data_IF_673654507453
#
_entry.id   IF_673654507453
#
_cell.length_a   1.000
_cell.length_b   1.000
_cell.length_c   1.000
_cell.angle_alpha   90.00
_cell.angle_beta   90.00
_cell.angle_gamma   90.00
#
_symmetry.space_group_name_H-M   'P 1'
#
loop_
_entity.id
_entity.type
_entity.pdbx_description
1 polymer ?
#
# COMPACT_ATOMS: atom_id res chain seq x y z
N UNK A 1 2.84 1.86 44.89
CA UNK A 1 2.80 1.57 43.33
C UNK A 1 1.57 1.26 43.14
N UNK A 2 1.22 1.88 41.58
CA UNK A 2 0.53 1.17 41.04
C UNK A 2 0.78 -0.23 40.50
N UNK A 3 0.06 -1.05 40.50
CA UNK A 3 0.12 -2.38 40.01
C UNK A 3 0.46 -2.13 38.27
N UNK A 4 0.62 -3.35 37.92
CA UNK A 4 0.81 -3.30 36.21
C UNK A 4 -0.35 -3.40 35.53
N UNK A 5 -1.35 -4.10 36.42
CA UNK A 5 -2.76 -4.72 35.73
C UNK A 5 -3.28 -3.38 35.73
N UNK A 6 -3.25 -2.33 37.08
CA UNK A 6 -3.63 -0.63 36.79
C UNK A 6 -3.25 0.01 35.73
N UNK A 7 -2.05 -0.42 35.07
CA UNK A 7 -1.70 0.69 34.36
C UNK A 7 -1.49 0.05 32.68
N UNK A 8 -2.37 -1.12 32.88
CA UNK A 8 -2.37 -2.31 31.71
C UNK A 8 -4.02 -2.73 32.14
N UNK A 9 -4.88 -1.95 32.10
CA UNK A 9 -6.47 -2.52 32.51
C UNK A 9 -6.90 -2.98 31.18
N UNK A 10 -7.88 -3.99 31.35
CA UNK A 10 -7.92 -4.99 30.23
C UNK A 10 -9.45 -4.48 28.97
N UNK A 11 -9.79 -2.71 29.61
CA UNK A 11 -10.00 -2.08 28.85
C UNK A 11 -9.74 -0.62 28.77
N UNK A 12 -9.34 0.45 27.61
CA UNK A 12 -8.75 1.79 28.03
C UNK A 12 -7.51 1.45 27.37
N UNK A 13 -6.81 2.45 27.30
CA UNK A 13 -5.06 2.78 26.94
C UNK A 13 -4.56 2.44 28.12
N UNK A 14 -3.11 1.66 27.87
CA UNK A 14 -2.36 1.67 28.92
C UNK A 14 -1.46 2.60 28.92
N UNK A 15 -0.81 2.38 30.22
CA UNK A 15 -0.26 4.17 30.84
C UNK A 15 1.72 3.63 30.49
N UNK A 16 1.83 3.91 29.02
CA UNK A 16 3.54 3.68 29.12
C UNK A 16 4.17 4.46 29.96
N UNK A 17 4.14 5.36 30.35
CA UNK A 17 4.86 6.46 31.67
C UNK A 17 4.94 6.05 32.80
N UNK A 18 3.66 5.58 33.86
CA UNK A 18 3.64 4.65 34.65
C UNK A 18 4.08 3.53 34.48
N UNK A 19 4.02 2.69 33.70
CA UNK A 19 4.73 1.39 32.91
C UNK A 19 6.16 1.59 33.25
N UNK A 20 6.92 2.45 32.69
CA UNK A 20 8.83 2.90 32.49
C UNK A 20 8.84 3.55 34.33
N UNK A 21 7.85 3.55 34.94
CA UNK A 21 8.26 3.83 36.58
C UNK A 21 7.96 2.51 37.42
N UNK A 22 7.50 1.15 36.88
CA UNK A 22 7.89 -0.08 37.44
C UNK A 22 9.39 -0.56 37.32
N UNK A 23 9.65 -1.36 38.50
CA UNK A 23 11.23 -1.93 38.68
C UNK A 23 11.18 -3.09 36.99
N UNK A 24 12.45 -2.66 36.48
CA UNK A 24 12.51 -3.14 35.60
C UNK A 24 12.33 -4.82 35.72
N UNK A 25 13.08 -5.39 36.65
CA UNK A 25 13.02 -7.07 37.04
C UNK A 25 11.60 -7.70 37.29
N UNK A 26 10.52 -6.56 38.09
CA UNK A 26 9.67 -7.08 37.80
C UNK A 26 8.52 -7.13 36.62
N UNK A 27 9.20 -6.36 35.87
CA UNK A 27 8.35 -6.05 34.17
C UNK A 27 9.33 -7.24 33.66
N UNK A 28 10.25 -7.77 33.83
CA UNK A 28 11.14 -8.58 32.95
C UNK A 28 10.31 -10.13 33.19
N UNK A 29 10.16 -10.40 34.82
CA UNK A 29 9.39 -11.09 35.10
C UNK A 29 7.76 -11.29 34.82
N UNK A 30 7.27 -10.53 34.90
CA UNK A 30 6.09 -10.32 34.09
C UNK A 30 5.70 -11.03 32.75
N UNK A 31 6.85 -10.24 31.71
CA UNK A 31 6.64 -10.21 30.84
C UNK A 31 7.15 -11.54 29.96
N UNK A 32 8.14 -12.76 30.98
CA UNK A 32 8.41 -13.55 31.04
C UNK A 32 7.27 -15.12 31.24
N UNK A 33 6.33 -14.37 31.98
CA UNK A 33 5.20 -15.58 32.38
C UNK A 33 4.18 -15.40 31.67
N UNK A 34 3.93 -16.63 30.78
CA UNK A 34 2.70 -16.78 30.00
C UNK A 34 1.35 -17.31 30.54
N UNK A 35 1.40 -16.99 32.19
CA UNK A 35 0.40 -17.53 33.07
C UNK A 35 -0.30 -15.59 32.42
N UNK A 36 0.26 -14.44 32.02
CA UNK A 36 -0.87 -13.52 31.82
C UNK A 36 -0.54 -13.65 30.55
N UNK A 37 -1.77 -11.99 30.18
CA UNK A 37 -2.08 -11.96 29.04
C UNK A 37 -1.53 -11.54 28.14
N UNK A 38 -1.39 -11.74 26.77
CA UNK A 38 0.03 -11.17 25.91
C UNK A 38 0.13 -10.03 25.75
N UNK A 39 -1.39 -9.02 26.12
CA UNK A 39 -1.38 -7.70 25.61
C UNK A 39 -0.99 -6.68 26.33
N UNK A 40 -0.69 -7.30 27.68
CA UNK A 40 -0.05 -7.03 29.37
C UNK A 40 1.34 -7.22 28.79
N UNK A 41 1.73 -8.69 28.68
CA UNK A 41 3.46 -9.13 28.63
C UNK A 41 4.02 -7.99 27.41
N UNK A 42 3.35 -7.62 26.51
CA UNK A 42 3.20 -7.03 25.45
C UNK A 42 3.98 -5.55 25.80
N UNK A 43 3.07 -5.19 26.46
CA UNK A 43 2.94 -3.57 26.92
C UNK A 43 4.45 -3.15 27.89
N UNK A 44 4.41 -4.63 28.68
CA UNK A 44 5.91 -4.85 29.54
C UNK A 44 7.24 -4.55 28.78
N UNK A 45 7.06 -5.99 27.56
CA UNK A 45 8.27 -5.48 27.04
C UNK A 45 8.58 -4.42 26.41
N UNK A 46 7.59 -3.35 26.20
CA UNK A 46 7.68 -2.45 25.27
C UNK A 46 8.49 -1.24 26.75
N UNK A 47 8.23 -1.70 28.07
CA UNK A 47 8.54 -0.64 28.66
C UNK A 47 9.89 -1.13 29.09
N UNK A 48 10.50 -1.73 28.61
CA UNK A 48 11.90 -2.80 29.46
C UNK A 48 12.81 -2.12 28.14
N UNK A 49 12.71 -1.26 27.11
CA UNK A 49 13.29 -0.77 26.28
C UNK A 49 14.37 0.07 26.87
N UNK A 50 15.56 -0.32 26.81
CA UNK A 50 16.80 0.33 26.85
C UNK A 50 17.06 0.22 28.80
N UNK A 51 16.72 -1.04 29.34
CA UNK A 51 16.37 -1.19 30.65
C UNK A 51 16.26 -2.50 31.29
N UNK A 52 16.69 -3.57 30.38
CA UNK A 52 16.60 -5.21 30.36
C UNK A 52 17.52 -5.56 31.52
N UNK A 53 17.23 -5.80 32.88
CA UNK A 53 17.91 -6.36 33.49
C UNK A 53 18.63 -8.24 33.15
N UNK A 54 19.31 -7.58 33.07
CA UNK A 54 20.73 -8.83 32.69
C UNK A 54 20.21 -10.43 33.40
N UNK A 55 19.88 -10.91 34.88
CA UNK A 55 19.57 -11.95 35.01
C UNK A 55 18.07 -12.23 34.49
N UNK A 56 17.19 -11.73 33.83
CA UNK A 56 16.02 -11.78 33.17
C UNK A 56 16.25 -12.32 31.23
N UNK A 57 17.15 -12.00 31.01
CA UNK A 57 17.64 -12.05 29.64
C UNK A 57 18.09 -13.67 28.95
N UNK A 58 18.22 -14.74 29.90
CA UNK A 58 17.92 -16.31 29.41
C UNK A 58 16.35 -16.53 29.05
N UNK A 59 15.58 -16.17 30.21
CA UNK A 59 14.61 -16.30 30.77
C UNK A 59 13.57 -15.47 29.34
N UNK A 60 13.68 -14.17 28.80
CA UNK A 60 12.96 -13.60 28.23
C UNK A 60 13.39 -14.10 26.63
N UNK A 61 14.90 -14.69 26.02
CA UNK A 61 15.32 -15.21 25.11
C UNK A 61 14.32 -16.79 24.82
N UNK A 62 14.18 -17.44 26.17
CA UNK A 62 13.30 -19.01 26.06
C UNK A 62 11.60 -18.60 25.71
N UNK A 63 11.41 -17.11 25.73
CA UNK A 63 10.06 -17.01 25.09
C UNK A 63 9.82 -16.71 23.70
N UNK A 64 11.00 -15.86 23.52
CA UNK A 64 10.99 -15.63 22.25
C UNK A 64 11.47 -17.24 21.39
N UNK A 65 12.07 -18.15 21.48
CA UNK A 65 12.34 -19.47 21.24
C UNK A 65 10.84 -20.00 21.00
N UNK A 66 10.38 -20.04 22.72
CA UNK A 66 9.01 -21.19 22.65
C UNK A 66 7.62 -20.47 21.29
N UNK A 67 7.68 -21.54 20.85
CA UNK A 67 7.10 -21.60 19.32
C UNK A 67 5.56 -21.55 20.05
N UNK A 68 5.27 -21.92 21.17
CA UNK A 68 3.83 -22.17 21.90
C UNK A 68 3.83 -20.70 22.34
N UNK A 69 4.49 -19.66 22.44
CA UNK A 69 4.28 -18.41 22.70
C UNK A 69 3.49 -17.37 21.89
N UNK A 70 2.82 -16.62 22.41
CA UNK A 70 2.27 -15.64 21.30
C UNK A 70 3.17 -14.83 20.33
N UNK A 71 2.59 -14.78 18.81
CA UNK A 71 3.78 -14.39 18.22
C UNK A 71 3.94 -12.36 18.37
N UNK A 72 2.87 -11.68 19.21
CA UNK A 72 2.65 -10.19 19.69
C UNK A 72 3.99 -10.25 20.61
N UNK A 73 4.42 -11.36 21.38
CA UNK A 73 5.07 -11.32 22.77
C UNK A 73 6.88 -11.28 22.40
N UNK A 74 6.68 -12.86 21.36
CA UNK A 74 7.84 -13.31 20.56
C UNK A 74 8.67 -12.23 20.05
N UNK A 75 7.44 -11.02 18.88
CA UNK A 75 8.14 -10.16 18.45
C UNK A 75 8.47 -9.19 19.13
N UNK A 76 8.39 -8.57 20.15
CA UNK A 76 7.98 -7.79 20.82
C UNK A 76 9.36 -7.80 21.60
N UNK A 77 9.47 -8.77 22.15
CA UNK A 77 11.16 -9.59 22.54
C UNK A 77 12.56 -9.63 21.41
N UNK A 78 12.08 -10.19 20.52
CA UNK A 78 12.92 -9.80 19.42
C UNK A 78 13.65 -8.17 19.36
N UNK A 79 12.61 -7.36 18.97
CA UNK A 79 12.86 -6.26 18.61
C UNK A 79 13.69 -5.08 20.28
N UNK A 80 12.98 -6.03 21.28
CA UNK A 80 13.95 -5.56 22.79
C UNK A 80 15.32 -6.21 23.11
N UNK A 81 15.58 -7.78 22.34
CA UNK A 81 17.13 -8.03 22.73
C UNK A 81 17.55 -8.18 21.22
N UNK A 82 17.40 -6.95 20.25
CA UNK A 82 17.92 -6.86 19.12
C UNK A 82 19.51 -6.93 18.84
N UNK A 83 20.08 -6.54 20.00
CA UNK A 83 21.35 -6.80 19.59
C UNK A 83 22.23 -7.71 20.80
N UNK A 84 21.15 -8.60 21.08
CA UNK A 84 21.93 -10.29 21.99
C UNK A 84 22.08 -11.06 20.78
N UNK A 85 23.69 -11.21 20.75
CA UNK A 85 24.42 -11.99 19.74
C UNK A 85 24.19 -13.41 19.52
N UNK A 86 23.98 -13.92 21.26
CA UNK A 86 23.26 -14.93 21.98
C UNK A 86 22.08 -15.68 20.81
N UNK A 87 21.61 -15.28 20.35
CA UNK A 87 20.55 -15.19 19.05
C UNK A 87 20.70 -15.38 17.96
N UNK A 88 21.93 -14.80 17.35
CA UNK A 88 21.98 -15.29 16.32
C UNK A 88 22.35 -16.50 15.34
N UNK A 89 22.83 -17.75 16.47
CA UNK A 89 22.99 -19.02 15.83
C UNK A 89 21.84 -19.59 15.77
N UNK A 90 20.66 -19.19 16.80
CA UNK A 90 19.20 -19.78 16.86
C UNK A 90 18.26 -19.07 15.54
N UNK A 91 18.67 -17.83 15.44
CA UNK A 91 18.29 -17.26 14.19
C UNK A 91 18.48 -17.66 12.77
N UNK A 92 19.94 -18.22 12.76
CA UNK A 92 19.95 -18.96 11.55
C UNK A 92 19.40 -20.28 10.81
N UNK A 93 19.13 -20.98 12.40
CA UNK A 93 18.46 -21.90 11.78
C UNK A 93 17.10 -22.34 10.76
N UNK A 94 17.49 -23.80 9.82
CA UNK A 94 16.43 -23.55 8.92
C UNK A 94 14.87 -23.98 8.91
N UNK A 95 14.84 -23.67 10.55
CA UNK A 95 13.40 -24.12 11.42
C UNK A 95 12.81 -22.64 11.32
N UNK A 96 13.35 -21.91 11.14
CA UNK A 96 12.90 -20.60 11.77
C UNK A 96 12.15 -19.75 10.08
N UNK A 97 12.83 -20.46 9.34
CA UNK A 97 11.85 -20.66 7.83
C UNK A 97 10.68 -21.07 7.70
N UNK A 98 10.54 -22.05 8.09
CA UNK A 98 9.00 -22.69 8.56
C UNK A 98 8.02 -22.30 9.95
N UNK A 99 8.64 -21.28 10.49
CA UNK A 99 7.53 -21.14 11.42
C UNK A 99 6.23 -19.99 10.68
N UNK A 100 5.14 -20.36 10.67
CA UNK A 100 4.18 -19.91 10.42
C UNK A 100 3.22 -18.98 10.78
N UNK A 101 4.07 -18.86 12.41
CA UNK A 101 3.39 -17.84 13.09
C UNK A 101 2.92 -16.57 12.56
N UNK A 102 2.00 -15.84 12.62
CA UNK A 102 2.17 -14.54 11.76
C UNK A 102 3.09 -13.22 11.94
N UNK A 103 3.79 -13.09 10.73
CA UNK A 103 4.77 -11.80 10.86
C UNK A 103 6.33 -12.44 11.85
N UNK A 104 6.20 -13.69 12.32
CA UNK A 104 7.15 -13.93 12.53
C UNK A 104 8.93 -14.59 11.94
N UNK A 105 8.69 -14.53 10.59
CA UNK A 105 9.34 -14.89 9.59
C UNK A 105 9.94 -13.62 9.47
N UNK A 106 9.15 -12.56 9.26
CA UNK A 106 9.97 -11.05 9.10
C UNK A 106 10.99 -10.54 10.22
N UNK A 107 10.02 -11.08 11.63
CA UNK A 107 10.64 -10.20 12.58
C UNK A 107 12.21 -11.07 12.99
N UNK A 108 12.52 -12.53 12.49
CA UNK A 108 13.45 -12.95 12.20
C UNK A 108 14.95 -12.57 11.43
N UNK A 109 13.86 -12.02 10.36
CA UNK A 109 15.06 -11.38 9.11
C UNK A 109 14.99 -10.20 9.45
N UNK A 110 14.67 -9.52 10.43
CA UNK A 110 14.72 -7.91 11.06
C UNK A 110 16.20 -8.39 12.15
N UNK A 111 15.63 -9.26 13.14
CA UNK A 111 16.67 -9.67 14.04
C UNK A 111 18.18 -9.83 13.29
N UNK A 112 18.15 -10.92 12.30
CA UNK A 112 19.30 -11.30 11.89
C UNK A 112 19.85 -10.01 11.18
N UNK A 113 19.26 -8.94 10.83
CA UNK A 113 19.79 -7.75 9.95
C UNK A 113 20.68 -6.87 11.19
N UNK A 114 19.62 -6.49 12.28
CA UNK A 114 20.21 -5.73 13.35
C UNK A 114 21.59 -6.55 14.22
N UNK A 115 21.47 -7.63 14.08
CA UNK A 115 22.95 -8.80 14.44
C UNK A 115 23.90 -8.61 13.34
N UNK A 116 23.85 -8.50 12.34
CA UNK A 116 25.01 -8.21 11.62
C UNK A 116 25.02 -9.45 10.54
N UNK A 117 24.11 -10.28 10.11
CA UNK A 117 23.99 -11.03 9.48
C UNK A 117 23.95 -10.61 8.07
N UNK A 118 25.06 -10.57 6.90
CA UNK A 118 24.86 -10.42 5.91
C UNK A 118 24.09 -11.36 4.78
N UNK A 119 24.15 -12.75 5.16
CA UNK A 119 23.20 -13.58 4.31
C UNK A 119 22.02 -13.68 4.28
N UNK A 120 21.33 -12.31 5.39
CA UNK A 120 19.63 -12.00 5.21
C UNK A 120 19.49 -10.30 4.71
N UNK A 121 20.55 -10.44 3.83
CA UNK A 121 20.25 -8.77 3.06
C UNK A 121 19.33 -8.82 2.09
N UNK A 122 19.18 -10.34 1.28
CA UNK A 122 18.65 -10.32 0.01
C UNK A 122 16.94 -10.61 0.16
N UNK A 123 16.70 -11.11 1.08
CA UNK A 123 15.61 -11.32 2.11
C UNK A 123 15.20 -10.15 2.47
N UNK A 124 15.62 -9.42 3.19
CA UNK A 124 15.38 -7.88 3.56
C UNK A 124 15.42 -7.13 2.66
N UNK A 125 15.85 -7.26 1.68
CA UNK A 125 15.43 -6.13 0.29
C UNK A 125 14.29 -6.58 -0.09
N UNK A 126 14.14 -7.69 -0.22
CA UNK A 126 12.69 -8.00 -0.74
C UNK A 126 11.48 -7.79 0.51
N UNK A 127 11.74 -8.08 1.60
CA UNK A 127 10.77 -6.97 2.63
C UNK A 127 10.81 -5.63 2.39
N UNK A 128 12.34 -5.17 1.90
CA UNK A 128 12.08 -3.51 2.13
C UNK A 128 11.03 -3.24 0.53
N UNK A 129 11.12 -3.79 -0.39
CA UNK A 129 10.65 -3.67 -1.24
C UNK A 129 8.32 -4.04 -1.12
N UNK A 130 8.42 -4.17 -0.22
CA UNK A 130 6.78 -4.85 0.22
C UNK A 130 5.80 -3.86 -0.23
N UNK A 131 5.22 -3.77 -1.18
CA UNK A 131 4.08 -2.83 -0.81
C UNK A 131 3.38 -3.08 0.51
N UNK A 132 3.29 -3.39 0.92
CA UNK A 132 2.80 -3.12 3.08
C UNK A 132 3.93 -2.71 3.47
N UNK A 133 3.61 -1.39 4.00
CA UNK A 133 4.46 -0.68 4.79
C UNK A 133 4.93 -1.40 6.40
N UNK A 134 4.20 -2.16 7.07
CA UNK A 134 4.50 -2.62 8.11
C UNK A 134 5.81 -4.02 7.85
N UNK A 135 5.47 -4.20 6.60
CA UNK A 135 6.75 -5.55 6.41
C UNK A 135 7.57 -4.98 5.63
N UNK A 136 7.59 -3.61 5.02
CA UNK A 136 9.02 -2.62 4.29
C UNK A 136 9.40 -2.00 5.41
N UNK A 137 9.01 -1.51 6.40
CA UNK A 137 9.36 -0.44 7.60
C UNK A 137 10.47 -1.92 8.48
N UNK A 138 10.07 -3.01 7.86
CA UNK A 138 10.76 -4.29 8.99
C UNK A 138 11.68 -4.38 7.68
N UNK A 139 11.64 -4.96 6.78
CA UNK A 139 12.82 -4.92 5.83
C UNK A 139 14.17 -3.56 5.85
N UNK A 140 13.39 -2.17 5.85
CA UNK A 140 14.73 -1.57 5.87
C UNK A 140 15.18 -1.22 7.84
N UNK A 141 14.53 -1.60 8.20
CA UNK A 141 14.89 -1.55 9.51
C UNK A 141 16.10 -2.82 9.83
N UNK A 142 15.59 -3.87 9.53
CA UNK A 142 16.97 -5.05 9.38
C UNK A 142 18.33 -4.43 8.30
N UNK A 143 17.80 -3.90 6.93
CA UNK A 143 18.75 -3.16 6.45
C UNK A 143 20.02 -2.00 6.69
N UNK A 144 18.98 -1.47 7.54
CA UNK A 144 19.79 -0.16 8.47
C UNK A 144 20.95 -0.11 9.18
N UNK A 145 20.50 -1.86 10.19
CA UNK A 145 20.87 -2.51 11.12
C UNK A 145 22.47 -2.99 10.67
N UNK A 146 22.26 -3.61 9.17
CA UNK A 146 23.56 -4.11 8.34
C UNK A 146 24.34 -2.90 7.62
N UNK A 147 23.87 -1.75 7.44
CA UNK A 147 24.42 -0.55 6.62
C UNK A 147 24.87 -0.05 8.25
N UNK A 148 24.79 0.26 9.10
CA UNK A 148 25.21 0.65 10.51
C UNK A 148 26.41 -0.07 10.96
N UNK A 149 26.46 -1.82 10.89
CA UNK A 149 27.30 -2.43 10.93
C UNK A 149 28.55 -2.17 9.91
N UNK A 150 27.96 -2.70 9.04
CA UNK A 150 29.32 -3.01 7.63
C UNK A 150 29.56 -1.33 7.02
N UNK A 151 28.38 -0.41 7.12
CA UNK A 151 28.55 0.41 5.70
C UNK A 151 27.95 0.01 4.56
N UNK A 152 27.33 1.21 4.05
CA UNK A 152 26.25 0.82 2.94
C UNK A 152 27.18 0.51 1.39
N UNK A 153 28.39 0.65 1.03
CA UNK A 153 29.04 -0.24 0.39
C UNK A 153 29.21 -1.11 -0.19
N UNK A 154 29.70 -1.97 1.47
CA UNK A 154 29.39 -3.18 1.69
C UNK A 154 28.24 -4.22 1.15
N UNK A 155 26.68 -3.32 2.12
CA UNK A 155 25.70 -4.19 1.77
C UNK A 155 24.97 -4.07 0.22
N UNK A 156 25.42 -2.72 -0.28
CA UNK A 156 25.02 -3.13 -1.69
C UNK A 156 25.78 -3.26 -2.57
N UNK A 157 27.32 -4.30 -2.34
CA UNK A 157 28.10 -4.27 -2.84
C UNK A 157 27.48 -6.15 -3.02
N UNK A 158 27.14 -6.47 -1.59
CA UNK A 158 26.86 -7.77 -1.26
C UNK A 158 24.71 -7.94 -2.33
N UNK A 159 24.34 -6.95 -2.21
CA UNK A 159 23.10 -7.04 -2.90
C UNK A 159 23.15 -7.14 -4.89
N UNK A 160 23.73 -6.57 -4.65
CA UNK A 160 24.04 -6.25 -6.63
C UNK A 160 22.95 -5.56 -7.28
N UNK A 161 23.14 -5.28 -8.13
CA UNK A 161 21.91 -4.93 -9.56
C UNK A 161 21.21 -6.03 -9.79
N UNK A 162 21.79 -7.12 -10.00
CA UNK A 162 20.21 -8.14 -10.66
C UNK A 162 18.91 -7.79 -10.24
N UNK A 163 18.59 -7.62 -8.87
CA UNK A 163 16.95 -7.58 -9.09
C UNK A 163 16.82 -5.86 -8.53
N UNK A 164 15.02 -5.89 -8.72
CA UNK A 164 14.64 -4.39 -8.88
C UNK A 164 14.56 -4.30 -7.11
N UNK A 165 14.23 -5.29 -5.94
CA UNK A 165 14.38 -5.12 -4.97
C UNK A 165 15.58 -4.59 -4.56
N UNK A 166 16.61 -4.79 -5.01
CA UNK A 166 18.25 -4.98 -4.69
C UNK A 166 18.44 -3.40 -5.07
N UNK A 167 18.64 -3.19 -6.43
CA UNK A 167 17.92 -1.15 -7.12
C UNK A 167 17.07 -0.05 -6.27
N UNK A 168 16.11 -1.10 -5.71
CA UNK A 168 15.44 0.07 -4.78
C UNK A 168 16.48 0.60 -3.68
N UNK A 169 16.88 -0.27 -2.93
CA UNK A 169 17.42 -0.12 -1.85
C UNK A 169 18.68 0.76 -2.18
N UNK A 170 19.50 0.24 -3.33
CA UNK A 170 20.31 1.51 -3.64
C UNK A 170 20.05 3.03 -3.92
N UNK A 171 19.09 3.42 -4.66
CA UNK A 171 18.43 4.38 -4.51
C UNK A 171 18.13 4.51 -3.07
N UNK A 172 17.19 4.30 -2.55
CA UNK A 172 17.16 4.52 -1.54
C UNK A 172 18.45 5.16 -0.41
N UNK A 173 19.62 4.43 -0.56
CA UNK A 173 21.12 4.99 -0.02
C UNK A 173 21.68 5.62 -0.61
N UNK A 174 21.61 6.41 -1.93
CA UNK A 174 21.44 7.74 -2.59
C UNK A 174 21.40 8.32 -2.61
N UNK A 175 19.97 8.62 -2.02
CA UNK A 175 19.02 9.68 -1.89
C UNK A 175 19.50 9.71 -0.41
N UNK A 176 19.64 9.09 0.40
CA UNK A 176 19.68 9.23 1.89
C UNK A 176 21.60 9.97 2.44
N UNK A 177 22.20 9.37 1.25
CA UNK A 177 24.00 10.21 1.29
C UNK A 177 23.56 11.52 0.34
N UNK A 178 22.46 12.24 0.47
CA UNK A 178 22.19 13.51 -0.76
C UNK A 178 22.77 13.04 -2.10
N UNK A 179 23.26 12.15 -2.92
CA UNK A 179 23.19 11.97 -3.72
C UNK A 179 21.72 12.08 -5.07
N UNK A 180 22.02 12.27 -6.01
CA UNK A 180 21.71 11.87 -7.71
C UNK A 180 20.47 10.59 -7.45
N UNK A 181 19.63 10.62 -7.54
CA UNK A 181 18.83 9.59 -7.62
C UNK A 181 17.76 9.17 -9.35
N UNK A 182 17.97 10.30 -10.20
CA UNK A 182 17.32 10.78 -11.39
C UNK A 182 17.82 9.80 -12.43
N UNK A 183 19.05 9.16 -12.12
CA UNK A 183 19.47 7.86 -12.92
C UNK A 183 18.18 6.49 -12.99
N UNK A 184 17.33 6.48 -11.43
CA UNK A 184 16.49 5.48 -11.50
C UNK A 184 15.01 5.91 -12.42
N UNK A 185 14.86 6.69 -13.03
CA UNK A 185 13.99 7.05 -13.30
C UNK A 185 13.73 6.37 -14.93
N UNK A 186 15.06 5.92 -15.22
CA UNK A 186 15.17 4.94 -16.12
C UNK A 186 15.55 3.48 -15.97
N UNK A 187 15.22 3.08 -15.15
CA UNK A 187 15.48 1.54 -14.64
C UNK A 187 13.80 1.04 -15.37
N UNK A 188 14.06 -0.34 -16.10
CA UNK A 188 13.17 -0.98 -16.60
C UNK A 188 12.01 -1.53 -15.46
N UNK A 189 12.44 -1.72 -14.30
CA UNK A 189 11.28 -1.89 -13.34
C UNK A 189 10.70 -0.72 -12.68
N UNK A 190 9.53 -0.61 -13.27
CA UNK A 190 8.45 0.96 -13.04
C UNK A 190 8.45 0.76 -11.29
N UNK A 191 8.51 -0.11 -10.37
CA UNK A 191 8.97 -0.10 -8.84
C UNK A 191 10.25 0.76 -8.68
N UNK A 192 11.18 0.73 -9.21
CA UNK A 192 12.12 1.31 -8.73
C UNK A 192 12.37 2.65 -9.54
N UNK A 193 11.91 2.81 -11.06
CA UNK A 193 11.35 4.03 -11.20
C UNK A 193 10.45 5.00 -10.73
N UNK A 194 9.36 4.29 -9.95
CA UNK A 194 8.54 4.98 -9.40
C UNK A 194 9.15 5.46 -7.79
N UNK A 195 10.26 5.00 -7.56
CA UNK A 195 10.95 5.31 -5.95
C UNK A 195 11.79 6.11 -6.11
N UNK A 196 12.69 6.28 -7.50
CA UNK A 196 13.16 7.75 -8.12
C UNK A 196 12.61 8.88 -7.80
N UNK A 197 11.24 9.02 -8.79
CA UNK A 197 10.28 9.80 -8.80
C UNK A 197 10.02 10.20 -7.68
N UNK A 198 9.82 9.50 -6.49
CA UNK A 198 9.21 10.39 -5.06
C UNK A 198 10.23 10.48 -4.05
N UNK A 199 11.76 10.29 -4.54
CA UNK A 199 13.13 11.08 -4.18
C UNK A 199 13.35 12.10 -4.21
N UNK A 200 13.45 11.88 -5.93
CA UNK A 200 14.11 13.23 -6.57
C UNK A 200 13.50 14.78 -6.31
N UNK A 201 14.42 15.56 -5.85
CA UNK A 201 14.21 16.86 -5.55
C UNK A 201 14.82 17.70 -5.91
N UNK A 202 15.42 17.69 -7.13
CA UNK A 202 16.33 18.88 -8.39
C UNK A 202 15.39 18.89 -9.09
N UNK A 203 14.74 20.34 -9.43
CA UNK A 203 14.16 20.57 -10.21
C UNK A 203 14.99 21.10 -11.91
N UNK A 204 15.91 21.25 -11.85
CA UNK A 204 16.44 21.77 -12.79
C UNK A 204 17.70 20.43 -13.16
N UNK A 205 17.44 19.51 -12.63
CA UNK A 205 17.74 17.69 -13.59
C UNK A 205 16.97 17.38 -13.59
N UNK A 206 15.71 17.51 -13.26
CA UNK A 206 14.23 16.80 -13.56
C UNK A 206 13.77 17.46 -14.94
N UNK A 207 14.01 18.62 -15.23
CA UNK A 207 13.98 19.56 -16.70
C UNK A 207 15.31 18.88 -17.28
N UNK A 208 16.13 18.95 -17.28
CA UNK A 208 17.22 17.83 -18.17
C UNK A 208 17.08 16.75 -18.34
N UNK A 209 16.91 16.28 -17.28
CA UNK A 209 16.07 14.46 -17.79
C UNK A 209 14.73 14.56 -18.65
N UNK A 210 13.72 15.64 -18.92
CA UNK A 210 12.81 15.05 -20.00
C UNK A 210 13.97 15.37 -21.37
N UNK A 211 14.09 16.06 -21.51
CA UNK A 211 15.28 16.08 -22.55
C UNK A 211 16.35 14.75 -22.98
N UNK A 212 16.91 14.80 -22.10
CA UNK A 212 18.18 14.03 -22.16
C UNK A 212 18.05 12.03 -21.93
N UNK A 213 16.90 12.10 -21.38
CA UNK A 213 16.69 10.62 -20.55
C UNK A 213 16.40 9.26 -21.65
N UNK A 214 17.08 8.74 -21.56
CA UNK A 214 17.25 7.02 -22.63
C UNK A 214 15.77 6.15 -23.19
N UNK A 215 15.05 6.92 -22.18
CA UNK A 215 13.79 5.99 -22.87
C UNK A 215 12.07 7.50 -22.17
N UNK A 216 11.23 7.08 -23.29
CA UNK A 216 9.88 7.81 -23.37
C UNK A 216 9.35 7.90 -21.91
N UNK A 217 9.83 6.37 -21.21
CA UNK A 217 9.12 5.68 -20.04
C UNK A 217 9.72 7.00 -19.11
N UNK A 218 11.01 7.26 -18.93
CA UNK A 218 11.88 7.83 -18.13
C UNK A 218 11.35 9.30 -18.00
N UNK A 219 11.31 9.89 -19.64
CA UNK A 219 10.76 11.28 -19.48
C UNK A 219 9.57 11.57 -18.99
N UNK A 220 8.45 10.73 -18.98
CA UNK A 220 7.26 10.91 -17.86
C UNK A 220 7.80 10.21 -16.77
N UNK A 221 8.54 10.07 -16.63
CA UNK A 221 8.65 9.82 -14.94
C UNK A 221 9.21 10.62 -14.58
N UNK A 222 10.15 11.93 -15.20
CA UNK A 222 10.65 12.84 -15.01
C UNK A 222 9.65 14.15 -14.92
N UNK A 223 8.20 13.92 -15.78
CA UNK A 223 7.72 15.49 -16.09
C UNK A 223 6.48 14.86 -14.25
N UNK A 224 6.25 13.29 -13.83
CA UNK A 224 5.80 13.30 -12.98
C UNK A 224 6.59 13.55 -11.69
N UNK A 225 7.54 13.48 -11.66
CA UNK A 225 8.52 13.62 -10.56
C UNK A 225 8.53 15.65 -10.42
N UNK A 226 8.56 16.36 -11.43
CA UNK A 226 8.96 17.65 -11.64
C UNK A 226 7.48 18.39 -10.79
N UNK A 227 6.45 17.63 -11.54
CA UNK A 227 4.90 18.09 -11.10
C UNK A 227 4.53 17.65 -9.42
N UNK A 228 5.29 17.16 -9.06
CA UNK A 228 5.23 16.44 -7.83
C UNK A 228 6.11 17.52 -6.91
N UNK A 229 7.34 18.00 -7.28
CA UNK A 229 8.06 18.74 -6.76
C UNK A 229 7.68 20.43 -6.66
N UNK A 230 6.81 20.71 -8.20
CA UNK A 230 6.73 22.26 -8.28
C UNK A 230 5.13 22.60 -7.69
N UNK A 231 4.34 21.17 -7.69
CA UNK A 231 2.59 21.67 -8.03
C UNK A 231 2.17 22.29 -9.09
N UNK A 232 3.32 22.76 -10.25
CA UNK A 232 2.52 23.45 -11.54
C UNK A 232 2.27 22.75 -12.86
N UNK A 233 1.02 22.52 -12.77
CA UNK A 233 0.17 22.07 -13.85
C UNK A 233 0.57 22.77 -15.30
N UNK A 234 0.90 24.02 -15.66
CA UNK A 234 1.07 24.19 -16.86
C UNK A 234 2.30 23.73 -17.22
N UNK A 235 3.55 23.77 -16.30
CA UNK A 235 4.61 23.12 -16.57
C UNK A 235 4.71 21.40 -16.96
N UNK A 236 3.87 20.44 -16.39
CA UNK A 236 3.38 19.41 -16.46
C UNK A 236 2.82 19.11 -17.84
N UNK A 237 1.35 20.02 -18.23
CA UNK A 237 0.63 19.96 -19.60
C UNK A 237 1.62 20.70 -20.67
N UNK A 238 2.79 21.54 -20.54
CA UNK A 238 3.84 21.64 -21.63
C UNK A 238 4.94 20.45 -21.57
N UNK A 239 4.91 20.28 -20.46
CA UNK A 239 6.10 18.32 -20.69
C UNK A 239 5.48 17.27 -21.36
N UNK A 240 4.11 17.06 -21.10
CA UNK A 240 2.98 16.66 -21.39
C UNK A 240 2.71 16.89 -23.17
N UNK A 241 2.44 17.73 -23.22
CA UNK A 241 2.47 18.33 -24.99
C UNK A 241 3.54 18.03 -25.95
N UNK A 242 4.73 18.42 -25.36
CA UNK A 242 6.08 18.53 -25.97
C UNK A 242 6.44 16.58 -25.91
N UNK A 243 6.34 15.86 -25.52
CA UNK A 243 5.84 14.36 -25.51
C UNK A 243 5.41 13.61 -26.33
N UNK A 244 4.40 14.78 -26.97
CA UNK A 244 3.51 13.93 -28.11
C UNK A 244 2.40 13.64 -27.32
N UNK A 245 1.97 13.96 -25.84
CA UNK A 245 0.80 13.42 -25.31
C UNK A 245 0.77 12.00 -24.77
N UNK A 246 1.83 11.37 -24.71
CA UNK A 246 2.34 10.00 -24.40
C UNK A 246 0.67 9.31 -23.57
N UNK A 247 0.07 8.54 -24.13
CA UNK A 247 -1.12 7.52 -23.22
C UNK A 247 -0.96 6.02 -23.14
N UNK A 248 -1.27 5.56 -22.32
CA UNK A 248 -1.18 3.73 -22.51
C UNK A 248 -2.54 3.82 -23.15
N UNK A 249 -2.59 2.94 -24.62
CA UNK A 249 -3.53 2.44 -25.22
C UNK A 249 -4.39 1.17 -24.51
N UNK A 250 -5.69 1.35 -24.44
CA UNK A 250 -6.29 0.28 -24.19
C UNK A 250 -7.48 0.00 -25.16
N UNK A 251 -7.51 -1.00 -25.86
CA UNK A 251 -8.12 -1.35 -27.11
C UNK A 251 -9.74 -1.34 -26.53
N UNK A 252 -10.60 -0.56 -27.50
CA UNK A 252 -12.28 -0.77 -27.19
C UNK A 252 -12.49 0.58 -25.85
N UNK A 253 -11.73 1.19 -25.50
CA UNK A 253 -11.90 2.00 -24.01
C UNK A 253 -12.12 3.24 -24.61
N UNK A 254 -13.34 4.14 -24.90
CA UNK A 254 -13.40 5.44 -25.12
C UNK A 254 -13.18 6.46 -23.81
N UNK A 255 -12.93 7.64 -24.74
CA UNK A 255 -12.73 8.35 -23.86
C UNK A 255 -13.28 8.73 -22.30
N UNK A 256 -15.09 8.50 -22.31
CA UNK A 256 -15.70 9.06 -21.47
C UNK A 256 -15.50 8.25 -20.25
N UNK A 257 -15.41 6.95 -20.73
CA UNK A 257 -14.99 5.93 -19.58
C UNK A 257 -13.56 6.01 -19.00
N UNK A 258 -12.09 6.57 -20.06
CA UNK A 258 -11.25 6.57 -19.93
C UNK A 258 -10.89 7.94 -18.74
N UNK A 259 -11.94 8.86 -19.02
CA UNK A 259 -11.76 10.26 -18.25
C UNK A 259 -12.42 10.05 -16.84
N UNK A 260 -13.46 8.93 -16.88
CA UNK A 260 -13.81 8.79 -15.29
C UNK A 260 -12.12 7.98 -14.44
N UNK A 261 -11.98 7.07 -15.19
CA UNK A 261 -11.17 6.04 -15.29
C UNK A 261 -9.70 6.98 -14.51
N UNK A 262 -9.06 7.29 -15.35
CA UNK A 262 -7.78 8.42 -15.16
C UNK A 262 -8.05 9.79 -13.90
N UNK A 263 -9.50 10.05 -13.54
CA UNK A 263 -9.82 10.98 -12.33
C UNK A 263 -9.80 10.30 -11.44
N UNK A 264 -10.24 9.12 -10.86
CA UNK A 264 -10.56 8.16 -9.97
C UNK A 264 -9.32 7.61 -9.46
N UNK A 265 -8.63 7.04 -10.77
CA UNK A 265 -7.59 5.72 -10.67
C UNK A 265 -6.09 6.43 -10.90
N UNK A 266 -5.90 7.51 -11.55
CA UNK A 266 -4.89 7.77 -11.89
C UNK A 266 -3.96 8.73 -10.96
N UNK A 267 -4.36 9.49 -10.03
CA UNK A 267 -3.78 10.43 -9.05
C UNK A 267 -3.57 9.77 -7.84
N UNK A 268 -3.98 8.15 -7.59
CA UNK A 268 -3.89 7.50 -6.59
C UNK A 268 -2.96 6.05 -7.04
N UNK A 269 -2.47 5.98 -8.29
CA UNK A 269 -2.34 4.77 -8.91
C UNK A 269 -1.11 4.19 -8.21
N UNK A 270 -0.93 2.40 -8.06
CA UNK A 270 -0.28 2.09 -7.67
C UNK A 270 1.84 2.30 -8.05
N UNK A 271 2.44 1.91 -7.35
CA UNK A 271 3.66 1.69 -7.70
C UNK A 271 4.08 1.19 -9.05
N UNK A 272 3.32 0.13 -9.09
CA UNK A 272 4.11 -0.62 -10.70
C UNK A 272 3.22 -0.36 -12.04
N UNK A 273 2.32 0.56 -11.59
CA UNK A 273 1.99 1.54 -12.84
C UNK A 273 2.34 2.33 -14.07
N UNK A 274 1.94 2.06 -15.02
CA UNK A 274 2.89 2.95 -16.17
C UNK A 274 2.70 4.57 -15.93
N UNK A 275 3.91 5.55 -15.54
CA UNK A 275 3.96 6.16 -15.33
C UNK A 275 2.94 6.59 -16.24
N UNK A 276 2.54 7.19 -17.50
CA UNK A 276 1.34 7.63 -18.66
C UNK A 276 0.09 7.67 -18.05
N UNK A 277 -0.45 7.22 -17.25
CA UNK A 277 -1.79 7.44 -16.71
C UNK A 277 -2.11 8.22 -15.54
N UNK A 278 -0.74 8.76 -14.81
CA UNK A 278 -0.66 9.34 -13.72
C UNK A 278 -0.01 10.98 -14.64
N UNK A 279 0.23 10.82 -15.84
CA UNK A 279 0.46 12.15 -16.09
C UNK A 279 -0.56 12.32 -16.45
N UNK A 280 -1.58 11.49 -17.20
CA UNK A 280 -2.73 11.96 -17.70
C UNK A 280 -3.74 12.47 -17.11
N UNK A 281 -3.45 12.19 -15.85
CA UNK A 281 -4.39 12.70 -14.88
C UNK A 281 -4.01 13.99 -14.24
N UNK A 282 -2.83 14.25 -14.23
CA UNK A 282 -2.66 15.43 -13.94
C UNK A 282 -2.85 16.60 -15.15
N UNK A 283 -2.40 16.31 -16.09
CA UNK A 283 -2.63 17.10 -17.16
C UNK A 283 -4.45 17.36 -17.69
N UNK A 284 -4.98 16.02 -17.65
CA UNK A 284 -6.17 16.14 -17.88
C UNK A 284 -7.15 17.43 -17.56
N UNK A 285 -7.74 18.06 -17.65
CA UNK A 285 -9.11 19.25 -17.24
C UNK A 285 -9.56 18.66 -16.17
N UNK A 286 -9.90 18.48 -14.72
CA UNK A 286 -10.73 17.54 -14.09
C UNK A 286 -12.03 18.29 -14.43
N UNK A 287 -12.86 16.99 -14.57
CA UNK A 287 -14.18 17.36 -15.18
C UNK A 287 -15.06 17.68 -14.06
N UNK A 288 -15.82 18.90 -13.64
CA UNK A 288 -16.59 18.77 -12.11
C UNK A 288 -17.02 17.48 -12.22
N UNK A 289 -16.53 16.79 -11.01
CA UNK A 289 -17.53 15.44 -10.61
C UNK A 289 -18.94 15.00 -10.67
N UNK A 290 -19.07 14.33 -10.70
CA UNK A 290 -20.71 14.17 -10.91
C UNK A 290 -21.61 14.42 -9.54
N UNK A 291 -22.48 14.88 -10.29
CA UNK A 291 -23.39 15.02 -8.74
C UNK A 291 -24.30 13.92 -8.43
N UNK A 292 -23.69 13.32 -7.61
CA UNK A 292 -24.06 12.00 -7.13
C UNK A 292 -25.82 11.78 -6.83
N UNK A 293 -26.09 13.08 -6.08
CA UNK A 293 -27.54 13.27 -5.49
C UNK A 293 -28.20 13.04 -6.48
N UNK A 294 -27.97 14.13 -7.46
CA UNK A 294 -28.71 14.15 -9.04
C UNK A 294 -28.61 12.65 -9.52
N UNK A 295 -27.42 12.01 -9.92
CA UNK A 295 -27.51 10.92 -10.26
C UNK A 295 -28.25 9.71 -10.22
N UNK A 296 -28.64 9.43 -8.54
CA UNK A 296 -29.71 8.93 -7.77
C UNK A 296 -30.86 9.17 -7.75
N UNK A 297 -31.27 10.41 -7.42
CA UNK A 297 -32.37 10.68 -8.34
C UNK A 297 -32.81 10.72 -9.65
N UNK A 298 -32.39 10.95 -10.60
CA UNK A 298 -32.62 10.74 -11.82
C UNK A 298 -32.55 8.90 -12.18
N UNK A 299 -31.58 8.21 -11.80
CA UNK A 299 -31.72 6.85 -11.94
C UNK A 299 -32.83 6.27 -11.15
N UNK A 300 -33.42 6.48 -9.86
CA UNK A 300 -34.64 6.27 -9.04
C UNK A 300 -35.97 6.86 -10.36
N UNK A 301 -35.88 8.08 -10.62
CA UNK A 301 -36.98 8.25 -11.88
C UNK A 301 -36.90 7.89 -13.02
N UNK A 302 -36.05 7.12 -13.46
CA UNK A 302 -36.04 6.70 -14.78
C UNK A 302 -36.13 4.79 -14.23
N UNK A 303 -36.11 4.45 -13.29
CA UNK A 303 -36.40 2.58 -12.75
C UNK A 303 -38.17 2.77 -12.53
N UNK A 304 -38.57 3.82 -12.24
CA UNK A 304 -40.17 4.17 -11.64
C UNK A 304 -40.78 4.10 -13.05
N UNK A 305 -40.36 4.92 -14.36
CA UNK A 305 -40.91 5.54 -15.99
C UNK A 305 -40.53 4.34 -15.80
N UNK A 306 -39.46 3.32 -16.01
CA UNK A 306 -39.75 1.88 -16.22
C UNK A 306 -40.46 0.78 -15.81
N UNK A 307 -41.30 0.86 -15.20
CA UNK A 307 -42.39 0.21 -14.15
C UNK A 307 -41.92 -0.43 -12.85
N UNK A 308 -40.88 -0.23 -12.62
CA UNK A 308 -40.51 -0.59 -11.41
C UNK A 308 -40.65 0.09 -10.34
N UNK A 309 -40.56 -0.18 -8.78
CA UNK A 309 -40.63 0.43 -7.72
C UNK A 309 -39.28 0.28 -6.55
N UNK A 310 -38.36 1.05 -7.18
CA UNK A 310 -37.01 1.05 -6.45
C UNK A 310 -36.95 1.08 -5.33
N UNK A 311 -36.41 0.70 -4.43
CA UNK A 311 -35.81 1.08 -2.69
C UNK A 311 -35.35 2.36 -2.98
N UNK A 312 -34.86 2.88 -1.54
CA UNK A 312 -33.94 3.59 -1.39
C UNK A 312 -32.11 3.70 -1.87
N UNK A 313 -31.38 4.05 -2.82
CA UNK A 313 -29.89 4.07 -2.78
C UNK A 313 -29.32 3.50 -1.74
N UNK A 314 -28.57 2.78 -1.59
CA UNK A 314 -28.00 2.53 -0.74
C UNK A 314 -26.43 2.40 -1.25
N UNK A 315 -25.02 2.64 -0.34
CA UNK A 315 -23.92 3.32 -0.84
C UNK A 315 -23.63 1.83 -1.00
N UNK A 316 -22.33 1.23 -1.63
CA UNK A 316 -22.00 0.09 -1.44
C UNK A 316 -21.41 -0.48 -0.18
N UNK A 317 -20.60 0.48 0.67
CA UNK A 317 -20.22 -0.13 1.88
C UNK A 317 -21.13 -0.20 2.82
N UNK A 318 -21.85 0.02 2.97
CA UNK A 318 -23.66 -0.05 3.62
C UNK A 318 -24.43 -1.16 3.27
N UNK A 319 -24.41 -1.72 2.25
CA UNK A 319 -24.67 -2.77 1.39
C UNK A 319 -23.93 -3.81 1.35
N UNK A 320 -22.89 -4.03 1.85
CA UNK A 320 -21.53 -4.94 2.13
C UNK A 320 -22.03 -4.74 3.62
N UNK A 321 -22.42 -3.99 4.75
CA UNK A 321 -22.14 -3.83 5.85
C UNK A 321 -19.96 -3.54 6.51
N UNK A 322 -19.70 -3.41 5.35
CA UNK A 322 -18.62 -3.04 5.81
C UNK A 322 -17.34 -2.26 4.18
N UNK A 323 -16.49 -1.43 4.32
CA UNK A 323 -15.69 -1.17 3.39
C UNK A 323 -16.42 0.19 2.91
N UNK A 324 -15.83 0.95 1.79
CA UNK A 324 -15.95 2.01 1.07
C UNK A 324 -15.89 1.50 -0.83
N UNK A 325 -16.60 2.45 -1.68
CA UNK A 325 -16.27 2.30 -2.90
C UNK A 325 -17.15 3.40 -3.74
N UNK A 326 -17.29 2.99 -5.38
CA UNK A 326 -17.32 3.44 -6.32
C UNK A 326 -18.78 3.16 -6.87
N UNK A 327 -19.76 2.91 -6.18
CA UNK A 327 -21.28 2.99 -6.59
C UNK A 327 -21.72 3.11 -5.29
N UNK A 328 -23.61 2.84 -5.75
CA UNK A 328 -24.46 2.74 -5.14
C UNK A 328 -25.45 1.00 -5.82
N UNK A 329 -26.30 1.03 -4.65
CA UNK A 329 -27.36 -0.30 -5.35
C UNK A 329 -28.66 0.55 -4.76
N UNK A 330 -29.68 0.12 -5.84
CA UNK A 330 -30.46 0.38 -5.88
C UNK A 330 -31.34 -0.86 -6.35
N UNK A 331 -32.09 -1.21 -5.18
CA UNK A 331 -33.22 -2.61 -5.65
C UNK A 331 -34.70 -2.36 -6.11
N UNK A 332 -34.84 -3.39 -7.04
CA UNK A 332 -35.84 -2.90 -8.22
C UNK A 332 -36.38 -3.77 -8.58
N UNK A 333 -37.76 -4.69 -8.60
CA UNK A 333 -38.56 -5.73 -8.88
C UNK A 333 -38.16 -7.01 -8.73
N UNK A 334 -36.97 -7.34 -7.96
CA UNK A 334 -36.14 -8.55 -7.45
C UNK A 334 -34.64 -8.71 -7.69
N UNK A 335 -34.28 -6.81 -8.34
CA UNK A 335 -33.20 -7.22 -9.29
C UNK A 335 -32.24 -5.96 -8.33
N UNK A 336 -30.79 -5.81 -8.68
CA UNK A 336 -30.05 -4.61 -8.16
C UNK A 336 -29.55 -3.86 -9.30
N UNK A 337 -29.52 -2.83 -9.33
CA UNK A 337 -29.22 -1.94 -10.23
C UNK A 337 -27.97 -1.19 -9.29
N UNK A 338 -26.68 -1.62 -10.07
CA UNK A 338 -25.12 -0.90 -9.65
C UNK A 338 -25.38 0.56 -10.45
N UNK A 339 -24.88 1.62 -9.49
CA UNK A 339 -25.09 2.89 -10.32
C UNK A 339 -23.38 3.62 -9.53
N UNK A 340 -22.50 3.48 -10.67
CA UNK A 340 -21.21 4.53 -10.43
C UNK A 340 -21.31 5.59 -9.57
N UNK A 341 -20.72 5.78 -8.97
CA UNK A 341 -20.37 7.77 -8.32
C UNK A 341 -19.16 8.12 -9.17
N UNK A 342 -18.37 7.43 -10.10
CA UNK A 342 -17.90 7.55 -11.03
C UNK A 342 -18.28 8.80 -12.60
N UNK A 343 -19.66 8.79 -12.96
CA UNK A 343 -20.13 9.52 -13.80
C UNK A 343 -21.30 8.46 -14.19
N UNK A 344 -22.53 9.04 -15.12
CA UNK A 344 -23.88 8.41 -15.44
C UNK A 344 -23.78 6.69 -15.87
N UNK A 345 -22.84 5.85 -15.05
CA UNK A 345 -22.85 4.33 -15.46
C UNK A 345 -23.86 3.64 -14.83
N UNK A 346 -24.43 2.94 -15.37
CA UNK A 346 -25.18 1.88 -14.93
C UNK A 346 -24.95 0.57 -15.16
N UNK A 347 -24.79 -0.69 -13.97
CA UNK A 347 -25.02 -2.20 -14.66
C UNK A 347 -25.86 -2.76 -13.70
N UNK A 348 -26.18 -3.84 -14.21
CA UNK A 348 -27.13 -4.95 -13.33
C UNK A 348 -26.76 -6.23 -13.26
N UNK A 349 -26.88 -7.03 -11.96
CA UNK A 349 -25.94 -8.22 -11.75
C UNK A 349 -26.96 -9.09 -12.57
N UNK A 350 -28.68 -9.32 -12.97
CA UNK A 350 -29.22 -9.70 -13.62
C UNK A 350 -29.58 -8.80 -15.15
N UNK A 351 -30.42 -9.48 -16.32
CA UNK A 351 -30.63 -8.89 -17.71
C UNK A 351 -32.07 -8.11 -16.74
N UNK A 352 -32.02 -7.12 -16.85
CA UNK A 352 -33.28 -5.85 -16.52
C UNK A 352 -34.13 -5.87 -17.70
N UNK A 353 -35.36 -5.79 -17.99
CA UNK A 353 -35.93 -5.81 -18.61
C UNK A 353 -36.08 -4.28 -19.64
N UNK A 354 -36.09 -4.56 -21.13
CA UNK A 354 -35.54 -3.61 -22.29
C UNK A 354 -36.22 -2.37 -21.93
N UNK A 355 -37.42 -1.83 -21.62
CA UNK A 355 -37.99 -1.11 -20.97
C UNK A 355 -37.68 -0.09 -20.08
N UNK A 356 -36.60 -0.33 -19.06
CA UNK A 356 -35.88 -0.14 -17.83
C UNK A 356 -35.03 0.27 -18.07
N UNK A 357 -33.91 -0.40 -18.92
CA UNK A 357 -33.00 -0.15 -19.93
C UNK A 357 -32.63 1.42 -21.02
N UNK A 358 -33.33 1.34 -21.66
CA UNK A 358 -34.21 2.38 -22.19
C UNK A 358 -34.33 3.72 -21.85
N UNK A 359 -35.21 3.30 -20.58
CA UNK A 359 -35.61 4.22 -19.55
C UNK A 359 -34.00 5.36 -18.79
N UNK A 360 -33.41 4.48 -18.42
CA UNK A 360 -32.03 4.86 -17.82
C UNK A 360 -31.18 5.56 -18.99
N UNK A 361 -31.17 4.66 -20.61
CA UNK A 361 -30.10 5.40 -21.38
C UNK A 361 -31.12 7.17 -21.93
N UNK A 362 -32.31 6.92 -21.55
CA UNK A 362 -32.90 8.01 -21.84
C UNK A 362 -32.54 9.05 -21.19
N UNK A 363 -32.79 8.85 -19.77
CA UNK A 363 -32.00 9.61 -18.48
C UNK A 363 -30.76 10.19 -18.74
N UNK A 364 -29.96 9.54 -19.55
CA UNK A 364 -28.59 10.00 -19.98
C UNK A 364 -27.90 9.08 -19.30
N UNK A 365 -28.29 8.10 -18.51
CA UNK A 365 -27.08 7.17 -18.31
C UNK A 365 -26.83 6.10 -19.46
N UNK A 366 -25.00 5.67 -19.36
CA UNK A 366 -24.75 4.59 -20.37
C UNK A 366 -24.80 3.37 -19.10
N UNK A 367 -25.49 2.42 -20.84
CA UNK A 367 -25.21 1.10 -19.59
C UNK A 367 -24.36 0.08 -20.16
N UNK A 368 -23.63 -0.45 -19.20
CA UNK A 368 -22.35 -0.85 -18.94
C UNK A 368 -22.58 -2.31 -19.43
N UNK A 369 -22.77 -3.19 -20.19
CA UNK A 369 -22.77 -4.14 -20.64
C UNK A 369 -21.58 -5.69 -20.83
N UNK A 370 -21.66 -6.72 -20.49
CA UNK A 370 -20.77 -7.55 -20.35
C UNK A 370 -19.47 -7.38 -21.66
N UNK A 371 -19.68 -7.11 -22.51
CA UNK A 371 -18.67 -6.54 -23.84
C UNK A 371 -17.19 -5.41 -22.68
N UNK A 372 -18.20 -4.43 -22.90
CA UNK A 372 -17.73 -3.04 -22.33
C UNK A 372 -17.06 -3.18 -20.45
N UNK A 373 -17.79 -4.08 -20.06
CA UNK A 373 -17.49 -4.11 -18.40
C UNK A 373 -16.59 -5.13 -18.50
N UNK A 374 -15.88 -5.81 -19.63
CA UNK A 374 -14.69 -6.99 -19.88
C UNK A 374 -13.22 -6.43 -19.73
N UNK A 375 -13.58 -5.22 -20.82
CA UNK A 375 -12.74 -4.45 -21.24
C UNK A 375 -11.57 -4.33 -20.00
N UNK A 376 -10.30 -5.19 -20.30
CA UNK A 376 -9.34 -5.12 -19.43
C UNK A 376 -8.08 -3.37 -19.34
N UNK A 377 -8.15 -3.05 -18.36
CA UNK A 377 -7.79 -1.65 -18.15
C UNK A 377 -6.18 -1.96 -17.58
N UNK A 378 -5.50 -1.94 -18.79
CA UNK A 378 -3.64 -2.54 -18.52
C UNK A 378 -2.79 -1.54 -17.66
N UNK A 379 -2.03 -1.80 -17.38
CA UNK A 379 -0.70 -0.69 -16.53
C UNK A 379 -1.04 0.26 -15.73
N UNK A 380 -2.34 0.44 -15.13
CA UNK A 380 -3.05 0.73 -14.21
C UNK A 380 -3.63 -0.51 -13.29
N UNK A 381 -2.70 0.06 -12.09
CA UNK A 381 -2.39 -0.72 -10.77
C UNK A 381 -3.58 -0.34 -9.67
N UNK A 382 -4.51 -0.72 -9.55
CA UNK A 382 -5.20 -0.69 -8.14
C UNK A 382 -5.45 -1.75 -7.50
N UNK A 383 -5.42 -1.41 -6.30
CA UNK A 383 -5.02 -2.38 -5.41
C UNK A 383 -6.75 -2.77 -4.72
N UNK A 384 -6.79 -4.34 -5.11
CA UNK A 384 -7.82 -4.70 -5.00
C UNK A 384 -7.86 -6.11 -4.14
N UNK A 385 -8.41 -6.87 -3.12
CA UNK A 385 -8.29 -8.19 -2.39
C UNK A 385 -7.37 -8.58 -2.78
N UNK A 386 -5.93 -7.76 -1.95
CA UNK A 386 -4.86 -7.86 -2.02
C UNK A 386 -4.04 -8.43 -3.50
N UNK A 387 -4.41 -8.30 -4.30
CA UNK A 387 -4.22 -7.95 -5.56
C UNK A 387 -3.77 -6.42 -6.24
N UNK A 388 -3.13 -6.88 -7.20
CA UNK A 388 -2.83 -5.42 -8.14
C UNK A 388 -2.51 -5.80 -9.38
N UNK A 389 -3.26 -6.86 -9.76
CA UNK A 389 -3.84 -7.36 -11.34
C UNK A 389 -4.58 -5.79 -12.00
N UNK A 390 -4.36 -5.63 -13.30
CA UNK A 390 -5.20 -5.41 -14.38
C UNK A 390 -6.66 -5.68 -13.93
N UNK A 391 -7.58 -4.83 -13.28
CA UNK A 391 -8.24 -4.79 -13.40
C UNK A 391 -9.60 -4.19 -14.74
N UNK A 392 -10.94 -4.59 -15.06
CA UNK A 392 -12.05 -4.56 -15.99
C UNK A 392 -12.09 -3.23 -15.59
N UNK A 393 -13.35 -2.69 -16.90
CA UNK A 393 -13.37 -1.61 -16.48
C UNK A 393 -15.34 -1.88 -15.39
N UNK A 394 -15.63 -3.03 -15.10
CA UNK A 394 -16.69 -3.43 -15.01
C UNK A 394 -16.07 -2.94 -13.16
N UNK A 395 -14.82 -3.96 -12.79
CA UNK A 395 -14.31 -3.57 -11.56
C UNK A 395 -14.09 -2.46 -11.55
N UNK A 396 -13.47 -1.55 -11.91
CA UNK A 396 -13.32 -0.44 -11.50
C UNK A 396 -14.27 1.10 -11.63
N UNK A 397 -15.61 0.70 -12.63
CA UNK A 397 -16.62 1.59 -12.06
C UNK A 397 -17.73 1.06 -10.86
N UNK A 398 -17.20 -0.24 -10.61
CA UNK A 398 -18.26 -0.39 -9.57
C UNK A 398 -17.55 -1.08 -8.22
N UNK A 399 -16.15 -0.64 -8.15
CA UNK A 399 -15.46 -0.97 -7.42
C UNK A 399 -15.95 -0.78 -5.86
N UNK A 400 -15.73 -2.33 -5.05
CA UNK A 400 -15.74 -2.21 -3.70
C UNK A 400 -14.32 -2.60 -2.88
N UNK A 401 -14.57 -2.42 -1.68
CA UNK A 401 -13.17 -2.88 -0.96
C UNK A 401 -13.68 -2.77 0.56
N UNK A 402 -13.36 -3.50 1.57
CA UNK A 402 -13.62 -4.18 2.73
C UNK A 402 -12.70 -3.01 3.87
#
# INVERSE_FOLDING_TARGET
>A
MRSIEALTPQAGADDPAGLREVDANELARYAADPAHPWWRRRSCVTALTGRVPEPYVPELIARIQDPADTAEVRRALLDLLSDRAELLPWLRHEDRASDASYGMAAAFLKARGLLGDLSAARELATLAASPWRHTRDTGDAGLDGLVDRYGAEIVVAELGEDRPEDREFRVRKRYRAGEDVTYALADPDRRVAHLAHTLATDADRLRACLDEAPTPEAKVWAACALHRLTEDRAEARAAYERLGRPRVEVEGLDEELRGALVREYGPGCERPSDPRWRLEAVCAVPPRGPDVADLLRRATAALTAGGLAPKPPVSCGDDNQQGDGTYYVIEAGGDRLLLSTLGPFVTAAEPLPEAVVRALVSAGFRWIDDETGALRVTDLCVYYFGAREPLTVGELLFYWQD
#
